data_IF_841303202418
#
_entry.id   IF_841303202418
#
_cell.length_a   1.000
_cell.length_b   1.000
_cell.length_c   1.000
_cell.angle_alpha   90.00
_cell.angle_beta   90.00
_cell.angle_gamma   90.00
#
_symmetry.space_group_name_H-M   'P 1'
#
loop_
_entity.id
_entity.type
_entity.pdbx_description
1 polymer ?
#
# COMPACT_ATOMS: atom_id res chain seq x y z
N UNK A 1 26.79 -3.32 -27.83
CA UNK A 1 25.04 -3.14 -27.14
C UNK A 1 25.27 -1.61 -27.13
N UNK A 2 24.91 -0.59 -28.02
CA UNK A 2 25.00 0.64 -27.04
C UNK A 2 24.44 1.27 -26.01
N UNK A 3 24.72 1.59 -25.02
CA UNK A 3 24.39 2.19 -23.39
C UNK A 3 23.32 3.28 -23.97
N UNK A 4 21.91 2.84 -23.26
CA UNK A 4 20.62 3.71 -23.25
C UNK A 4 21.44 5.02 -22.54
N UNK A 5 21.12 6.08 -22.80
CA UNK A 5 21.40 7.37 -22.41
C UNK A 5 20.22 7.34 -21.16
N UNK A 6 20.31 8.34 -19.96
CA UNK A 6 19.55 8.50 -18.91
C UNK A 6 17.91 8.61 -19.51
N UNK A 7 18.01 9.86 -20.14
CA UNK A 7 16.52 10.22 -20.52
C UNK A 7 16.22 9.40 -21.50
N UNK A 8 16.37 8.66 -22.18
CA UNK A 8 16.06 7.20 -23.49
C UNK A 8 15.30 6.50 -22.02
N UNK A 9 15.95 6.08 -20.65
CA UNK A 9 15.29 5.20 -20.18
C UNK A 9 14.42 5.68 -19.06
N UNK A 10 14.74 7.29 -18.78
CA UNK A 10 13.03 7.57 -18.43
C UNK A 10 11.75 8.11 -18.93
N UNK A 11 12.48 8.61 -20.38
CA UNK A 11 10.87 8.29 -21.25
C UNK A 11 10.79 6.59 -21.24
N UNK A 12 11.11 5.82 -21.17
CA UNK A 12 10.68 4.40 -21.06
C UNK A 12 10.03 4.19 -19.90
N UNK A 13 10.73 4.55 -18.83
CA UNK A 13 9.89 4.36 -16.92
C UNK A 13 8.57 5.28 -17.43
N UNK A 14 8.35 6.45 -18.26
CA UNK A 14 7.59 7.40 -17.88
C UNK A 14 6.05 6.73 -18.74
N UNK A 15 6.51 5.99 -19.86
CA UNK A 15 5.64 5.64 -20.50
C UNK A 15 4.97 3.77 -20.20
N UNK A 16 5.47 3.14 -19.29
CA UNK A 16 5.55 2.00 -18.76
C UNK A 16 4.54 2.24 -17.57
N UNK A 17 4.07 3.25 -16.59
CA UNK A 17 3.83 4.03 -15.41
C UNK A 17 2.51 4.91 -15.81
N UNK A 18 1.28 4.79 -15.28
CA UNK A 18 0.36 4.93 -15.52
C UNK A 18 0.12 6.81 -15.46
N UNK A 19 -0.45 7.56 -16.10
CA UNK A 19 -0.36 9.35 -15.89
C UNK A 19 -0.54 9.69 -15.06
N UNK A 20 -1.92 9.12 -14.38
CA UNK A 20 -2.25 8.99 -13.20
C UNK A 20 -1.11 8.99 -11.62
N UNK A 21 -0.51 8.22 -11.88
CA UNK A 21 0.82 7.78 -11.00
C UNK A 21 1.92 8.92 -10.80
N UNK A 22 2.21 9.22 -12.41
CA UNK A 22 3.57 9.94 -12.86
C UNK A 22 3.64 11.22 -12.60
N UNK A 23 2.23 12.35 -12.61
CA UNK A 23 1.60 13.37 -13.06
C UNK A 23 2.29 14.38 -11.78
N UNK A 24 1.27 13.24 -10.87
CA UNK A 24 2.35 13.98 -9.50
C UNK A 24 3.45 14.61 -8.84
N UNK A 25 4.76 13.80 -9.53
CA UNK A 25 6.17 14.01 -9.50
C UNK A 25 6.53 15.08 -10.47
N UNK A 26 5.88 14.58 -11.87
CA UNK A 26 6.01 15.35 -13.07
C UNK A 26 5.63 17.12 -12.87
N UNK A 27 4.22 17.04 -12.48
CA UNK A 27 4.07 18.83 -11.53
C UNK A 27 5.12 19.04 -10.57
N UNK A 28 5.28 17.90 -9.73
CA UNK A 28 6.27 18.71 -8.46
C UNK A 28 8.12 19.09 -9.29
N UNK A 29 8.47 18.51 -10.43
CA UNK A 29 9.39 18.72 -10.46
C UNK A 29 9.38 19.98 -11.85
N UNK A 30 8.61 20.13 -12.32
CA UNK A 30 8.30 21.79 -13.40
C UNK A 30 7.74 22.72 -12.19
N UNK A 31 7.58 22.63 -11.57
CA UNK A 31 7.45 23.46 -10.15
C UNK A 31 8.56 24.22 -9.77
N UNK A 32 9.78 23.11 -9.87
CA UNK A 32 10.82 23.79 -9.17
C UNK A 32 11.88 23.85 -10.78
N UNK A 33 11.87 23.86 -11.55
CA UNK A 33 12.26 24.41 -13.33
C UNK A 33 13.16 22.97 -13.41
N UNK A 34 12.96 21.56 -12.86
CA UNK A 34 13.40 20.40 -13.38
C UNK A 34 12.77 19.73 -14.55
N UNK A 35 13.07 18.42 -14.96
CA UNK A 35 13.19 18.28 -15.90
C UNK A 35 12.36 16.67 -15.75
N UNK A 36 12.19 15.52 -16.81
CA UNK A 36 11.57 14.36 -16.60
C UNK A 36 12.75 13.26 -15.98
N UNK A 37 14.18 13.25 -16.04
CA UNK A 37 15.03 12.62 -15.15
C UNK A 37 14.81 12.69 -13.82
N UNK A 38 14.31 13.98 -13.14
CA UNK A 38 13.96 14.37 -11.83
C UNK A 38 13.10 14.15 -11.27
N UNK A 39 11.68 14.01 -12.52
CA UNK A 39 10.40 13.48 -11.78
C UNK A 39 10.87 11.91 -11.68
N UNK A 40 10.76 11.29 -12.60
CA UNK A 40 11.68 9.71 -12.29
C UNK A 40 12.30 9.34 -11.10
N UNK A 41 13.60 10.58 -10.66
CA UNK A 41 14.12 10.30 -9.53
C UNK A 41 13.35 10.03 -8.50
N UNK A 42 12.22 11.31 -8.26
CA UNK A 42 11.63 11.38 -6.86
C UNK A 42 10.58 10.14 -6.78
N UNK A 43 9.47 10.00 -7.82
CA UNK A 43 9.18 8.33 -8.44
C UNK A 43 9.65 7.62 -7.82
N UNK A 44 10.64 7.50 -8.07
CA UNK A 44 11.44 5.82 -7.33
C UNK A 44 11.77 6.14 -6.49
N UNK A 45 11.99 7.74 -5.52
CA UNK A 45 12.40 7.73 -3.79
C UNK A 45 10.95 7.44 -3.51
N UNK A 46 9.59 8.04 -3.60
CA UNK A 46 8.88 6.95 -3.33
C UNK A 46 8.60 5.85 -3.00
N UNK A 47 9.06 5.34 -4.54
CA UNK A 47 8.36 3.73 -4.29
C UNK A 47 9.90 2.84 -3.16
N UNK A 48 10.42 3.04 -3.38
CA UNK A 48 11.53 2.78 -1.75
C UNK A 48 11.31 3.29 -0.68
N UNK A 49 10.59 4.43 -0.22
CA UNK A 49 10.36 4.44 1.01
C UNK A 49 8.40 3.68 1.29
N UNK A 50 8.16 3.70 0.11
CA UNK A 50 6.68 3.16 0.23
C UNK A 50 7.38 1.44 0.72
N UNK A 51 8.20 0.41 0.13
CA UNK A 51 8.78 -0.21 -0.47
C UNK A 51 9.01 -0.53 1.63
N UNK A 52 9.99 0.23 1.82
CA UNK A 52 10.55 0.19 3.49
C UNK A 52 9.08 0.24 4.39
N UNK A 53 7.90 0.66 4.00
CA UNK A 53 6.93 0.22 5.09
C UNK A 53 6.45 -1.14 5.03
N UNK A 54 6.58 -2.09 3.70
CA UNK A 54 6.28 -3.32 3.77
C UNK A 54 6.21 -4.24 4.64
N UNK A 55 7.78 -4.35 5.56
CA UNK A 55 7.89 -5.09 6.47
C UNK A 55 7.44 -4.49 7.71
N UNK A 56 7.32 -3.28 8.65
CA UNK A 56 6.78 -3.21 9.45
C UNK A 56 4.72 -3.56 9.54
N UNK A 57 4.28 -2.66 8.08
CA UNK A 57 3.31 -3.23 7.77
C UNK A 57 2.53 -4.73 8.22
N UNK A 58 3.36 -5.51 7.54
CA UNK A 58 2.91 -7.08 8.13
C UNK A 58 3.48 -7.68 9.41
N UNK A 59 3.94 -6.94 9.87
CA UNK A 59 4.61 -7.41 11.10
C UNK A 59 3.29 -6.78 12.03
N UNK A 60 2.56 -5.62 11.66
CA UNK A 60 1.48 -4.82 12.20
C UNK A 60 0.02 -5.76 12.08
N UNK A 61 0.16 -5.66 10.42
CA UNK A 61 -1.18 -7.24 10.45
C UNK A 61 -0.86 -8.54 11.68
N UNK A 62 -0.12 -8.98 11.49
CA UNK A 62 0.07 -9.82 12.44
C UNK A 62 -0.07 -10.17 13.85
N UNK A 63 0.57 -8.96 14.65
CA UNK A 63 0.74 -8.55 16.28
C UNK A 63 -0.89 -7.90 16.22
N UNK A 64 -1.41 -7.28 15.29
CA UNK A 64 -3.09 -6.43 15.72
C UNK A 64 -4.17 -8.00 15.25
N UNK A 65 -3.96 -8.71 14.54
CA UNK A 65 -4.59 -10.01 14.38
C UNK A 65 -5.05 -10.70 15.09
N UNK A 66 -3.73 -11.08 15.63
CA UNK A 66 -3.21 -12.11 17.15
C UNK A 66 -3.90 -11.24 18.35
N UNK A 67 -3.79 -10.14 18.76
CA UNK A 67 -4.47 -9.53 19.61
C UNK A 67 -5.50 -9.50 19.77
N UNK A 68 -6.64 -8.73 18.30
CA UNK A 68 -7.82 -9.36 18.56
C UNK A 68 -8.45 -10.55 18.94
N UNK A 69 -7.61 -11.63 18.30
CA UNK A 69 -7.86 -13.13 18.53
C UNK A 69 -8.39 -13.55 19.97
N UNK A 70 -6.53 -12.99 20.79
CA UNK A 70 -6.82 -13.02 22.16
C UNK A 70 -7.90 -12.27 22.94
N UNK A 71 -8.04 -11.31 22.30
CA UNK A 71 -9.61 -10.39 23.25
C UNK A 71 -10.19 -11.17 23.26
N UNK A 72 -10.69 -11.66 21.87
CA UNK A 72 -11.99 -12.49 21.37
C UNK A 72 -11.74 -13.83 22.32
N UNK A 73 -10.72 -14.56 22.32
CA UNK A 73 -10.94 -16.00 23.08
C UNK A 73 -11.12 -15.59 24.30
N UNK A 74 -10.26 -14.06 25.11
CA UNK A 74 -10.42 -13.87 26.34
C UNK A 74 -12.36 -13.87 26.94
N UNK A 75 -13.13 -13.83 25.93
CA UNK A 75 -14.55 -13.65 26.40
C UNK A 75 -15.84 -14.63 25.71
N UNK A 76 -15.05 -15.58 24.96
CA UNK A 76 -15.90 -16.42 23.92
C UNK A 76 -15.33 -18.11 24.07
N UNK A 77 -13.84 -18.28 24.59
CA UNK A 77 -12.99 -19.30 24.76
C UNK A 77 -11.93 -19.62 23.49
N UNK A 78 -11.28 -20.80 23.84
CA UNK A 78 -10.11 -20.79 22.92
C UNK A 78 -10.86 -21.64 21.55
N UNK A 79 -11.96 -21.89 21.21
CA UNK A 79 -12.75 -22.26 20.12
C UNK A 79 -13.68 -21.08 19.72
N UNK A 80 -13.23 -19.96 20.33
CA UNK A 80 -14.23 -18.95 19.98
C UNK A 80 -14.78 -18.54 18.54
N UNK A 81 -13.95 -19.02 17.13
CA UNK A 81 -14.62 -18.88 15.90
C UNK A 81 -16.00 -19.33 15.71
N UNK A 82 -16.19 -20.81 16.70
CA UNK A 82 -17.24 -21.67 16.88
C UNK A 82 -17.88 -21.65 17.90
N UNK A 83 -17.93 -20.26 18.93
CA UNK A 83 -18.75 -19.99 19.60
C UNK A 83 -20.25 -19.86 19.30
N UNK A 84 -21.18 -20.15 19.94
CA UNK A 84 -22.71 -19.88 19.32
C UNK A 84 -22.69 -18.22 19.75
N UNK A 85 -22.09 -18.08 21.20
CA UNK A 85 -22.20 -16.52 21.67
C UNK A 85 -21.67 -15.65 21.09
N UNK A 86 -20.58 -16.11 20.32
CA UNK A 86 -19.67 -14.98 19.43
C UNK A 86 -21.05 -14.77 18.35
N UNK A 87 -21.17 -15.87 17.29
CA UNK A 87 -21.81 -15.53 16.35
C UNK A 87 -23.00 -15.32 16.69
N UNK A 88 -23.96 -15.38 17.80
CA UNK A 88 -25.02 -14.31 18.11
C UNK A 88 -24.90 -13.10 18.20
N UNK A 89 -23.90 -12.54 18.87
CA UNK A 89 -23.29 -11.13 19.03
C UNK A 89 -22.54 -10.37 18.05
N UNK A 90 -23.00 -10.96 16.50
CA UNK A 90 -22.34 -10.51 15.45
C UNK A 90 -23.52 -9.54 14.51
N UNK A 91 -23.47 -8.10 14.30
CA UNK A 91 -24.81 -7.92 13.70
C UNK A 91 -24.79 -8.41 12.65
N UNK A 92 -26.25 -8.09 12.69
CA UNK A 92 -27.20 -8.63 11.35
C UNK A 92 -26.53 -8.21 10.02
N UNK A 93 -26.13 -8.98 9.21
CA UNK A 93 -25.28 -7.82 7.66
C UNK A 93 -26.57 -7.72 6.48
N UNK A 94 -28.49 -7.68 7.21
CA UNK A 94 -29.31 -6.88 6.61
C UNK A 94 -28.94 -5.23 6.27
N UNK A 95 -27.90 -4.96 5.70
CA UNK A 95 -27.54 -3.53 5.79
C UNK A 95 -28.15 -3.83 4.06
N UNK A 96 -28.05 -2.34 3.64
CA UNK A 96 -27.79 -1.94 2.12
C UNK A 96 -26.61 -2.38 1.42
N UNK A 97 -27.16 -3.56 -0.03
CA UNK A 97 -25.69 -3.18 -0.80
C UNK A 97 -25.61 -2.84 -1.46
N UNK A 98 -24.74 -1.43 -0.98
CA UNK A 98 -24.05 -0.58 -1.91
C UNK A 98 -23.09 -0.84 -3.26
#
# INVERSE_FOLDING_TARGET
MSSMSTLEVAKAIRLSISSARISTYENAALAVGRGLDEAITLYAWNALVSAAFLTPLHLCEVIVRNGVADAIASVYGPRWPWSPGFEQSLPNVTGPVF
#
